data_IF_019630846498
#
_entry.id   IF_019630846498
#
_cell.length_a   1.000
_cell.length_b   1.000
_cell.length_c   1.000
_cell.angle_alpha   90.00
_cell.angle_beta   90.00
_cell.angle_gamma   90.00
#
_symmetry.space_group_name_H-M   'P 1'
#
loop_
_entity.id
_entity.type
_entity.pdbx_description
1 polymer ?
#
# COMPACT_ATOMS: atom_id res chain seq x y z
N UNK A 1 3.09 -20.36 -18.11
CA UNK A 1 2.37 -19.01 -18.08
C UNK A 1 2.63 -17.86 -18.63
N UNK A 2 1.54 -17.45 -18.91
CA UNK A 2 1.00 -15.96 -20.05
C UNK A 2 1.91 -14.84 -19.35
N UNK A 3 2.80 -14.27 -20.34
CA UNK A 3 3.22 -12.45 -20.39
C UNK A 3 1.71 -11.78 -20.83
N UNK A 4 1.86 -10.85 -19.52
CA UNK A 4 0.83 -9.80 -19.70
C UNK A 4 1.55 -8.67 -20.43
N UNK A 5 0.76 -8.77 -21.59
CA UNK A 5 1.38 -7.80 -22.29
C UNK A 5 0.06 -6.80 -22.34
N UNK A 6 0.44 -5.26 -22.36
CA UNK A 6 -0.82 -4.52 -22.26
C UNK A 6 -0.52 -4.07 -23.55
N UNK A 7 -1.91 -3.84 -24.19
CA UNK A 7 -1.48 -4.20 -25.68
C UNK A 7 -2.02 -2.61 -26.53
N UNK A 8 -1.27 -1.45 -25.43
CA UNK A 8 -1.09 -0.29 -25.69
C UNK A 8 -0.85 0.28 -24.54
N UNK A 9 0.48 1.75 -25.15
CA UNK A 9 0.68 2.70 -24.47
C UNK A 9 -0.07 3.52 -23.83
N UNK A 10 -0.21 3.83 -22.60
CA UNK A 10 -0.85 5.04 -21.62
C UNK A 10 0.06 6.11 -21.19
N UNK A 11 -0.18 6.99 -21.60
CA UNK A 11 0.12 8.34 -20.95
C UNK A 11 -0.90 9.44 -20.44
N UNK A 12 -1.33 9.32 -18.85
CA UNK A 12 -1.86 10.12 -18.94
C UNK A 12 -1.07 11.19 -17.89
N UNK A 13 -0.84 12.31 -18.47
CA UNK A 13 -0.20 13.55 -18.16
C UNK A 13 -1.37 14.20 -17.24
N UNK A 14 -2.67 14.05 -16.80
CA UNK A 14 -3.26 14.68 -15.42
C UNK A 14 -4.43 14.15 -15.60
N UNK A 15 -5.12 13.18 -14.93
CA UNK A 15 -6.31 13.13 -14.13
C UNK A 15 -6.86 13.67 -12.90
N UNK A 16 -7.57 14.35 -12.99
CA UNK A 16 -8.77 15.18 -11.85
C UNK A 16 -9.87 14.83 -11.40
N UNK A 17 -9.81 14.44 -10.83
CA UNK A 17 -11.75 14.27 -10.02
C UNK A 17 -11.74 15.41 -8.88
N UNK A 18 -12.66 15.99 -8.99
CA UNK A 18 -13.14 16.95 -7.48
C UNK A 18 -14.39 16.52 -7.25
N UNK A 19 -14.49 16.72 -5.90
CA UNK A 19 -16.07 16.34 -5.06
C UNK A 19 -16.91 15.12 -5.27
N UNK A 20 -15.79 14.39 -5.31
CA UNK A 20 -16.08 12.54 -5.24
C UNK A 20 -16.81 11.97 -4.42
N UNK A 21 -17.97 11.33 -4.90
CA UNK A 21 -18.64 10.47 -3.10
C UNK A 21 -18.75 9.28 -3.55
N UNK A 22 -17.78 8.88 -2.75
CA UNK A 22 -18.38 6.91 -3.05
C UNK A 22 -19.04 6.83 -1.56
N UNK A 23 -20.27 6.18 -2.01
CA UNK A 23 -21.04 5.58 -0.91
C UNK A 23 -21.37 4.76 -1.18
N UNK A 24 -21.19 4.35 0.60
CA UNK A 24 -20.85 2.34 0.72
C UNK A 24 -21.60 2.38 2.26
N UNK A 25 -20.54 0.93 2.99
CA UNK A 25 -20.67 1.12 4.27
C UNK A 25 -19.88 2.62 4.95
N UNK A 26 -19.19 3.03 4.18
CA UNK A 26 -18.41 4.53 5.16
C UNK A 26 -18.67 5.89 3.44
N UNK A 27 -19.44 6.89 3.89
CA UNK A 27 -19.36 7.78 3.42
C UNK A 27 -18.15 8.22 3.20
N UNK A 28 -17.63 8.79 1.90
CA UNK A 28 -16.57 8.81 1.03
C UNK A 28 -16.47 9.98 0.56
N UNK A 29 -16.30 11.61 0.91
CA UNK A 29 -15.95 12.65 0.08
C UNK A 29 -14.36 12.79 -0.42
N UNK A 30 -13.76 12.79 -1.61
CA UNK A 30 -12.61 12.86 -2.15
C UNK A 30 -13.24 14.06 -3.00
N UNK A 31 -12.08 15.40 -2.11
CA UNK A 31 -12.18 17.03 -2.31
C UNK A 31 -11.50 16.73 -3.67
N UNK A 32 -10.36 16.33 -3.76
CA UNK A 32 -9.59 16.45 -4.52
C UNK A 32 -8.81 15.07 -5.45
N UNK A 33 -8.52 14.49 -6.53
CA UNK A 33 -7.71 13.40 -6.35
C UNK A 33 -6.76 13.96 -7.90
N UNK A 34 -5.79 13.87 -8.27
CA UNK A 34 -4.50 13.68 -9.25
C UNK A 34 -3.86 12.56 -9.43
N UNK A 35 -4.42 11.88 -10.73
CA UNK A 35 -3.28 11.18 -11.23
C UNK A 35 -2.74 11.45 -12.54
N UNK A 36 -1.35 11.19 -11.96
CA UNK A 36 -0.51 11.73 -13.29
C UNK A 36 0.65 9.86 -13.53
N UNK A 37 0.09 9.36 -14.57
CA UNK A 37 0.84 7.51 -14.74
C UNK A 37 1.10 7.59 -16.37
N UNK A 38 2.08 7.00 -16.91
CA UNK A 38 2.78 6.74 -17.91
C UNK A 38 2.96 4.64 -17.84
N UNK A 39 2.85 4.66 -18.82
CA UNK A 39 2.76 2.91 -18.98
C UNK A 39 3.60 2.44 -20.56
N UNK A 40 4.43 2.54 -21.05
CA UNK A 40 5.30 2.36 -22.51
C UNK A 40 5.51 1.32 -22.19
N UNK A 41 5.74 0.15 -22.96
CA UNK A 41 6.50 -1.57 -23.56
C UNK A 41 6.11 -2.33 -22.02
N UNK A 42 5.40 -1.91 -20.93
CA UNK A 42 5.13 -2.78 -19.84
C UNK A 42 5.64 -1.92 -18.83
N UNK A 43 6.36 -0.97 -19.17
CA UNK A 43 7.13 -0.17 -18.07
C UNK A 43 6.08 1.01 -17.43
N UNK A 44 5.33 0.48 -16.54
CA UNK A 44 4.44 1.69 -15.84
C UNK A 44 5.49 2.44 -14.87
N UNK A 45 5.21 3.91 -14.41
CA UNK A 45 5.52 4.86 -13.80
C UNK A 45 4.69 5.33 -13.41
N UNK A 46 4.02 5.83 -12.05
CA UNK A 46 3.35 6.61 -10.87
C UNK A 46 3.87 7.41 -10.78
N UNK A 47 4.05 8.68 -11.62
CA UNK A 47 4.40 10.11 -11.05
C UNK A 47 3.85 10.43 -10.03
N UNK A 48 2.78 10.73 -10.07
CA UNK A 48 1.47 10.99 -8.77
C UNK A 48 0.75 10.27 -8.38
N UNK A 49 -0.07 9.99 -7.05
CA UNK A 49 -1.42 9.61 -7.71
C UNK A 49 -1.60 10.47 -6.06
N UNK A 50 -2.39 11.49 -6.17
CA UNK A 50 -2.65 12.45 -4.74
C UNK A 50 -4.26 12.74 -4.58
N UNK A 51 -4.70 12.10 -3.06
CA UNK A 51 -6.10 12.26 -2.92
C UNK A 51 -5.96 12.88 -1.82
N UNK A 52 -6.59 13.57 -1.71
CA UNK A 52 -7.82 14.53 -0.07
C UNK A 52 -8.98 14.43 -0.20
N UNK A 53 -9.48 13.88 1.12
CA UNK A 53 -10.25 13.38 1.29
C UNK A 53 -11.22 13.58 2.74
N UNK A 54 -12.44 13.48 2.75
CA UNK A 54 -13.04 13.92 4.22
C UNK A 54 -12.40 12.76 5.44
N UNK A 55 -11.56 11.46 5.25
CA UNK A 55 -10.94 10.45 5.85
C UNK A 55 -9.48 10.77 6.24
N UNK A 56 -9.03 11.57 5.28
CA UNK A 56 -7.45 11.90 5.32
C UNK A 56 -6.98 11.82 3.70
N UNK A 57 -5.31 11.62 3.66
CA UNK A 57 -5.18 11.94 2.65
C UNK A 57 -4.20 10.27 1.96
N UNK A 58 -3.65 10.52 0.76
CA UNK A 58 -2.89 9.67 0.20
C UNK A 58 -1.94 10.35 -0.89
N UNK A 59 -1.21 10.40 -1.05
CA UNK A 59 0.18 10.61 -2.14
C UNK A 59 0.71 9.14 -2.22
N UNK A 60 0.88 8.64 -3.44
CA UNK A 60 1.72 7.80 -4.34
C UNK A 60 2.39 7.61 -5.20
N UNK A 61 3.63 7.55 -5.69
CA UNK A 61 4.44 7.18 -6.52
C UNK A 61 5.13 5.98 -6.60
N UNK A 62 5.90 5.75 -8.00
CA UNK A 62 6.46 4.57 -8.29
C UNK A 62 6.71 3.81 -9.10
N UNK A 63 7.40 2.66 -9.50
CA UNK A 63 7.31 1.93 -10.85
C UNK A 63 6.94 0.86 -10.95
N UNK A 64 6.06 0.30 -11.42
CA UNK A 64 6.07 -1.36 -12.02
C UNK A 64 6.68 -1.84 -13.24
N UNK A 65 7.17 -2.72 -13.45
CA UNK A 65 7.00 -3.46 -14.88
C UNK A 65 6.04 -4.58 -15.04
N UNK A 66 5.40 -4.72 -16.10
CA UNK A 66 4.19 -5.96 -16.32
C UNK A 66 4.63 -6.75 -17.29
N UNK A 67 6.23 -7.04 -16.60
CA UNK A 67 6.90 -8.14 -17.64
C UNK A 67 7.73 -9.00 -16.54
N UNK A 68 8.11 -10.14 -17.22
CA UNK A 68 8.93 -10.90 -16.55
C UNK A 68 8.42 -11.29 -15.29
N UNK A 69 9.17 -10.93 -14.16
CA UNK A 69 8.49 -11.52 -12.33
C UNK A 69 7.68 -10.39 -11.52
N UNK A 70 7.54 -8.98 -12.36
CA UNK A 70 6.84 -7.72 -12.29
C UNK A 70 7.15 -7.02 -11.29
N UNK A 71 8.54 -6.94 -11.29
CA UNK A 71 9.22 -6.06 -10.60
C UNK A 71 8.32 -4.74 -9.91
N UNK A 72 8.37 -4.27 -8.96
CA UNK A 72 7.91 -3.12 -8.25
C UNK A 72 8.41 -2.68 -7.16
N UNK A 73 8.47 -1.03 -7.21
CA UNK A 73 8.50 -0.30 -6.14
C UNK A 73 8.00 1.06 -6.01
N UNK A 74 7.04 0.82 -5.04
CA UNK A 74 5.78 1.89 -4.79
C UNK A 74 5.99 2.26 -3.37
N UNK A 75 5.85 3.64 -3.19
CA UNK A 75 6.00 3.96 -2.07
C UNK A 75 4.24 5.43 -2.42
N UNK A 76 3.53 4.83 -0.98
CA UNK A 76 2.25 5.15 -0.35
C UNK A 76 2.86 6.28 0.72
N UNK A 77 2.23 7.53 0.85
CA UNK A 77 2.01 8.07 2.14
C UNK A 77 0.75 8.41 2.43
N UNK A 78 0.30 7.89 3.44
CA UNK A 78 -1.07 8.73 3.79
C UNK A 78 -1.11 9.27 5.39
N UNK A 79 -2.37 10.37 5.30
CA UNK A 79 -2.25 10.97 7.10
C UNK A 79 -3.94 10.72 7.53
N UNK A 80 -3.83 9.92 8.07
CA UNK A 80 -5.47 9.97 8.69
C UNK A 80 -6.54 10.87 9.35
N UNK A 81 -7.72 10.93 9.14
CA UNK A 81 -8.18 12.38 9.51
C UNK A 81 -9.80 11.45 9.94
N UNK A 82 -9.55 9.99 10.63
CA UNK A 82 -10.60 9.06 10.96
C UNK A 82 -10.33 8.75 12.33
N UNK A 83 -11.33 9.01 13.69
CA UNK A 83 -10.81 8.14 14.83
C UNK A 83 -11.06 6.94 14.83
N UNK A 84 -10.18 6.24 16.24
CA UNK A 84 -9.01 6.95 17.04
C UNK A 84 -7.88 7.31 16.54
N UNK A 85 -8.00 7.24 14.93
CA UNK A 85 -6.06 7.27 14.20
C UNK A 85 -6.18 8.54 13.58
N UNK A 86 -7.11 10.05 14.13
CA UNK A 86 -7.24 11.05 13.54
C UNK A 86 -5.44 11.38 14.06
N UNK A 87 -4.51 12.21 12.89
CA UNK A 87 -3.80 12.47 13.07
C UNK A 87 -2.14 11.20 12.77
N UNK A 88 -2.67 10.27 12.49
CA UNK A 88 -2.02 8.84 11.81
C UNK A 88 -1.60 9.09 10.82
N UNK A 89 -0.26 9.00 10.81
CA UNK A 89 0.65 9.13 9.34
C UNK A 89 1.24 7.34 8.95
N UNK A 90 1.14 6.76 8.03
CA UNK A 90 1.35 5.61 7.29
C UNK A 90 2.46 5.97 6.34
N UNK A 91 2.97 5.40 6.07
CA UNK A 91 4.51 5.18 5.29
C UNK A 91 4.22 3.48 4.72
N UNK A 92 3.95 3.40 3.06
CA UNK A 92 4.10 1.82 2.91
C UNK A 92 5.20 1.94 1.86
N UNK A 93 6.31 1.22 1.86
CA UNK A 93 7.15 1.20 0.84
C UNK A 93 6.70 -0.56 0.22
N UNK A 94 6.49 -0.87 -1.60
CA UNK A 94 6.23 -2.17 -1.68
C UNK A 94 7.77 -2.20 -2.73
N UNK A 95 8.82 -3.43 -2.82
CA UNK A 95 9.53 -3.43 -3.59
C UNK A 95 9.62 -4.75 -4.21
N UNK A 96 10.30 -5.18 -5.00
CA UNK A 96 10.55 -6.48 -5.10
C UNK A 96 10.01 -7.26 -6.71
N UNK A 97 9.61 -8.28 -6.81
CA UNK A 97 8.94 -8.57 -7.45
C UNK A 97 7.59 -9.53 -7.77
N UNK A 98 6.40 -9.42 -8.00
CA UNK A 98 5.66 -10.21 -7.42
C UNK A 98 5.14 -11.21 -7.92
N UNK A 99 5.78 -11.45 -8.79
CA UNK A 99 5.65 -13.35 -9.54
C UNK A 99 6.57 -14.00 -8.22
N UNK A 100 7.80 -13.40 -7.98
CA UNK A 100 9.07 -14.04 -6.87
C UNK A 100 8.84 -13.71 -5.68
N UNK A 101 9.38 -12.56 -5.14
CA UNK A 101 9.32 -11.79 -3.43
C UNK A 101 9.21 -10.75 -3.96
N UNK A 102 8.05 -10.70 -2.97
CA UNK A 102 7.56 -9.49 -2.25
C UNK A 102 8.41 -8.87 -1.02
N UNK A 103 9.29 -7.60 -1.22
CA UNK A 103 9.48 -6.76 0.15
C UNK A 103 8.52 -6.01 0.47
N UNK A 104 7.54 -5.72 1.89
CA UNK A 104 7.08 -4.61 2.21
C UNK A 104 7.38 -4.08 3.56
N UNK A 105 7.32 -3.06 3.42
CA UNK A 105 7.50 -1.93 4.61
C UNK A 105 6.62 -1.17 5.00
N UNK A 106 5.68 -1.22 6.40
CA UNK A 106 5.11 -0.03 6.84
C UNK A 106 5.66 0.63 8.16
N UNK A 107 5.79 2.06 8.12
CA UNK A 107 6.04 2.97 9.44
C UNK A 107 4.92 3.58 9.66
N UNK A 108 4.37 3.25 10.91
CA UNK A 108 3.32 3.89 11.67
C UNK A 108 4.01 5.29 12.68
N UNK A 109 2.76 6.35 12.28
CA UNK A 109 3.91 7.16 13.21
C UNK A 109 2.42 8.58 13.36
N UNK A 110 1.93 8.20 14.99
CA UNK A 110 0.64 9.06 15.74
C UNK A 110 0.50 8.42 16.93
N UNK A 111 -1.12 7.98 16.78
CA UNK A 111 -1.47 7.52 17.87
C UNK A 111 -0.68 6.31 18.24
N UNK A 112 -0.41 5.57 17.01
CA UNK A 112 0.15 4.22 16.62
C UNK A 112 1.62 4.70 16.12
N UNK A 113 2.50 3.96 16.70
CA UNK A 113 3.96 3.94 16.40
C UNK A 113 4.81 2.78 16.58
N UNK A 114 4.53 2.37 15.14
CA UNK A 114 4.61 1.07 14.80
C UNK A 114 5.49 0.81 13.19
N UNK A 115 6.70 -0.07 13.58
CA UNK A 115 7.51 -0.77 12.13
C UNK A 115 6.80 -2.14 12.05
N UNK A 116 6.22 -2.66 10.72
CA UNK A 116 6.16 -3.39 10.28
C UNK A 116 7.49 -3.59 8.90
N UNK A 117 7.63 -4.62 8.87
CA UNK A 117 8.49 -5.23 7.43
C UNK A 117 7.97 -6.36 7.25
N UNK A 118 8.42 -7.06 5.69
CA UNK A 118 8.38 -8.27 5.53
C UNK A 118 8.62 -8.26 4.21
N UNK A 119 8.33 -10.04 4.02
CA UNK A 119 8.46 -10.75 2.46
C UNK A 119 7.62 -11.49 2.76
N UNK A 120 7.51 -11.46 1.17
CA UNK A 120 6.45 -12.75 0.94
C UNK A 120 6.51 -13.07 -0.86
N UNK A 121 5.66 -14.32 -0.91
CA UNK A 121 6.28 -14.97 -2.37
C UNK A 121 4.87 -15.08 -2.92
N UNK A 122 3.88 -13.91 -3.00
CA UNK A 122 2.38 -14.16 -3.69
C UNK A 122 2.20 -15.06 -4.68
N UNK A 123 3.22 -15.43 -5.55
CA UNK A 123 2.90 -16.59 -6.34
C UNK A 123 3.02 -17.99 -6.08
N UNK A 124 3.31 -18.57 -5.00
CA UNK A 124 3.34 -19.58 -4.48
C UNK A 124 2.23 -19.90 -3.49
N UNK A 125 1.93 -21.21 -3.95
CA UNK A 125 0.83 -21.63 -2.91
C UNK A 125 0.82 -21.84 -1.54
N UNK A 126 0.32 -21.68 -0.76
CA UNK A 126 0.48 -21.10 0.93
C UNK A 126 1.09 -20.05 1.58
N UNK A 127 1.35 -19.17 0.11
CA UNK A 127 1.71 -17.46 0.42
C UNK A 127 2.58 -17.59 1.75
N UNK A 128 3.98 -18.03 1.37
CA UNK A 128 4.52 -17.63 2.33
C UNK A 128 5.14 -16.00 3.27
N UNK A 129 5.06 -16.12 4.27
CA UNK A 129 5.53 -14.88 4.69
C UNK A 129 6.05 -14.58 6.14
N UNK A 130 7.24 -13.79 5.70
CA UNK A 130 8.26 -13.41 7.13
C UNK A 130 7.60 -12.35 7.45
N UNK A 131 7.27 -11.85 9.05
CA UNK A 131 7.12 -10.46 9.47
C UNK A 131 8.14 -10.09 10.11
N UNK A 132 8.10 -9.30 10.61
CA UNK A 132 8.78 -8.41 11.33
C UNK A 132 8.14 -7.35 11.76
N UNK A 133 7.76 -7.01 13.43
CA UNK A 133 7.10 -5.88 14.44
C UNK A 133 7.99 -5.58 15.03
N UNK A 134 7.84 -4.10 14.70
CA UNK A 134 8.73 -3.28 16.19
C UNK A 134 7.76 -2.31 16.22
N UNK A 135 7.47 -2.34 18.15
CA UNK A 135 6.32 -1.20 18.65
C UNK A 135 7.07 -1.10 19.51
N UNK A 136 7.18 0.28 20.00
CA UNK A 136 7.19 1.06 21.33
C UNK A 136 6.21 0.67 22.40
N UNK A 137 4.78 0.52 22.16
CA UNK A 137 3.81 -0.26 22.51
C UNK A 137 3.06 -1.29 23.15
N UNK A 138 4.06 -2.68 22.41
CA UNK A 138 3.75 -3.63 22.34
C UNK A 138 4.45 -4.10 23.85
N UNK A 139 3.16 -4.14 24.58
CA UNK A 139 3.39 -5.24 26.06
C UNK A 139 2.84 -6.35 25.82
N UNK A 140 3.86 -7.37 26.14
CA UNK A 140 3.77 -8.71 26.29
C UNK A 140 3.77 -9.01 28.05
N UNK A 141 2.27 -10.23 27.66
CA UNK A 141 1.24 -11.22 26.82
C UNK A 141 0.58 -9.88 26.51
N UNK A 142 0.32 -10.34 24.91
CA UNK A 142 -0.37 -9.63 24.22
C UNK A 142 -1.66 -9.43 24.47
N UNK A 143 -2.40 -10.80 25.40
CA UNK A 143 -3.76 -10.05 25.91
C UNK A 143 -3.26 -10.64 27.41
N UNK A 144 -4.41 -9.42 28.61
CA UNK A 144 -4.53 -10.38 29.45
C UNK A 144 -5.70 -11.20 29.75
N UNK A 145 -5.68 -12.49 30.04
CA UNK A 145 -6.22 -13.20 30.47
C UNK A 145 -6.09 -14.65 29.26
N UNK A 146 -5.30 -15.63 29.24
CA UNK A 146 -5.89 -17.15 29.04
C UNK A 146 -5.58 -17.67 27.58
N UNK A 147 -4.20 -18.44 27.21
CA UNK A 147 -4.33 -19.51 27.45
C UNK A 147 -4.92 -19.96 26.23
N UNK A 148 -3.86 -19.79 24.66
CA UNK A 148 -3.18 -21.40 24.07
C UNK A 148 -2.13 -20.95 23.03
N UNK A 149 -1.38 -22.55 23.34
CA UNK A 149 0.05 -22.47 22.37
C UNK A 149 -0.15 -22.44 20.89
N UNK A 150 0.36 -21.81 19.76
CA UNK A 150 0.41 -22.28 18.74
C UNK A 150 2.36 -22.10 18.86
N UNK A 151 2.81 -23.27 18.24
CA UNK A 151 3.73 -24.11 18.20
C UNK A 151 4.27 -23.55 16.41
N UNK A 152 5.27 -22.55 16.34
CA UNK A 152 6.00 -22.50 15.24
C UNK A 152 6.02 -23.98 14.02
#
# INVERSE_FOLDING_TARGET
MTDVHLPLNLNIEEFKGEQLRLTGDTDLTVFNMLLKVSSIDGNMKLDALDIDSSQGSVNASGNAQLRDNWPVDITLNSALNIDPLKGEKVKVKVGGALREKLEFGVNLSGPVDMVLRGQTQLAEAGLPLNLEVVSKQLYWPFTGENSSVLTI
#
